data_IF_420211137774
#
_entry.id   IF_420211137774
#
_cell.length_a   1.000
_cell.length_b   1.000
_cell.length_c   1.000
_cell.angle_alpha   90.00
_cell.angle_beta   90.00
_cell.angle_gamma   90.00
#
_symmetry.space_group_name_H-M   'P 1'
#
loop_
_entity.id
_entity.type
_entity.pdbx_description
1 polymer ?
#
# COMPACT_ATOMS: atom_id res chain seq x y z
N UNK A 1 2.72 5.19 -7.18
CA UNK A 1 1.79 6.37 -7.80
C UNK A 1 2.38 7.79 -7.83
N UNK A 2 3.21 8.09 -6.51
CA UNK A 2 3.70 9.37 -6.75
C UNK A 2 4.60 10.02 -7.82
N UNK A 3 4.95 9.33 -8.57
CA UNK A 3 5.59 9.76 -10.21
C UNK A 3 4.64 9.99 -10.91
N UNK A 4 3.31 9.45 -11.08
CA UNK A 4 2.17 10.29 -11.93
C UNK A 4 1.39 11.61 -10.96
N UNK A 5 1.22 11.32 -10.07
CA UNK A 5 0.68 12.51 -9.10
C UNK A 5 1.78 13.84 -9.65
N UNK A 6 3.16 13.19 -9.38
CA UNK A 6 3.90 14.73 -9.93
C UNK A 6 3.76 15.15 -10.77
N UNK A 7 3.91 13.76 -12.09
CA UNK A 7 3.68 14.26 -13.51
C UNK A 7 2.24 15.07 -13.76
N UNK A 8 1.35 14.90 -13.16
CA UNK A 8 -0.25 15.65 -13.58
C UNK A 8 -0.16 16.96 -12.54
N UNK A 9 0.34 17.05 -11.39
CA UNK A 9 1.01 18.85 -10.92
C UNK A 9 1.66 19.07 -11.43
N UNK A 10 2.86 18.62 -12.20
CA UNK A 10 3.91 19.44 -13.40
C UNK A 10 2.74 19.37 -14.83
N UNK A 11 2.09 19.25 -15.27
CA UNK A 11 0.78 19.05 -16.32
C UNK A 11 0.34 20.55 -15.77
N UNK A 12 -0.04 20.56 -14.90
CA UNK A 12 -1.17 21.27 -14.33
C UNK A 12 -0.66 22.85 -14.20
N UNK A 13 0.48 22.56 -13.64
CA UNK A 13 1.15 24.16 -13.19
C UNK A 13 1.79 24.54 -14.48
N UNK A 14 2.25 23.33 -15.37
CA UNK A 14 2.50 24.29 -16.81
C UNK A 14 1.22 24.74 -17.53
N UNK A 15 0.65 24.31 -17.66
CA UNK A 15 -0.93 24.95 -18.60
C UNK A 15 -1.27 25.91 -18.00
N UNK A 16 -1.19 25.91 -16.71
CA UNK A 16 -1.50 27.36 -16.56
C UNK A 16 -0.36 28.53 -17.00
N UNK A 17 0.69 28.08 -16.80
CA UNK A 17 1.91 29.33 -17.09
C UNK A 17 1.65 29.32 -18.63
N UNK A 18 1.64 28.21 -19.63
CA UNK A 18 1.45 28.75 -20.64
C UNK A 18 0.00 29.39 -21.22
N UNK A 19 -1.61 29.03 -20.08
CA UNK A 19 -2.27 29.90 -20.90
C UNK A 19 -2.11 31.29 -20.57
N UNK A 20 -1.06 32.04 -19.83
CA UNK A 20 -1.34 33.33 -19.53
C UNK A 20 -0.58 34.40 -20.61
N UNK A 21 0.82 33.53 -21.81
CA UNK A 21 0.77 33.72 -22.85
C UNK A 21 -0.26 33.76 -23.76
N UNK A 22 -1.18 33.51 -23.82
CA UNK A 22 -2.06 33.06 -24.83
C UNK A 22 -2.55 34.36 -25.45
N UNK A 23 -2.44 35.67 -24.94
CA UNK A 23 -2.61 36.72 -25.22
C UNK A 23 -1.46 37.95 -25.53
N UNK A 24 -0.37 37.49 -25.87
CA UNK A 24 0.99 37.96 -25.82
C UNK A 24 1.36 38.77 -27.07
N UNK A 25 1.48 40.25 -27.10
CA UNK A 25 1.70 41.15 -27.95
C UNK A 25 2.83 40.09 -29.40
N UNK A 26 3.11 39.44 -29.42
CA UNK A 26 3.85 38.55 -30.39
C UNK A 26 3.64 37.90 -30.97
N UNK A 27 2.90 37.48 -32.11
CA UNK A 27 2.18 36.93 -32.72
C UNK A 27 2.92 35.28 -32.93
N UNK A 28 4.24 34.95 -32.94
CA UNK A 28 4.83 33.62 -32.80
C UNK A 28 4.82 33.42 -31.29
N UNK A 29 4.77 33.62 -30.48
CA UNK A 29 4.39 33.38 -28.83
C UNK A 29 3.07 33.16 -28.59
N UNK A 30 1.95 33.77 -29.29
CA UNK A 30 0.54 33.52 -29.39
C UNK A 30 0.24 31.97 -30.22
N UNK A 31 1.18 31.98 -30.86
CA UNK A 31 1.12 30.53 -31.99
C UNK A 31 1.61 28.94 -31.33
N UNK A 32 2.67 29.65 -30.44
CA UNK A 32 3.49 28.25 -30.10
C UNK A 32 2.70 28.18 -28.31
N UNK A 33 2.28 29.01 -27.74
CA UNK A 33 1.49 28.84 -26.57
C UNK A 33 0.26 28.43 -26.67
N UNK A 34 -0.36 28.58 -27.86
CA UNK A 34 -1.70 27.86 -28.44
C UNK A 34 -1.20 26.31 -28.72
N UNK A 35 -0.30 25.68 -29.67
CA UNK A 35 -0.26 24.38 -30.04
C UNK A 35 0.48 24.03 -28.60
N UNK A 36 1.74 24.71 -27.60
CA UNK A 36 2.12 23.81 -26.51
C UNK A 36 0.57 23.43 -25.58
N UNK A 37 -0.46 24.21 -25.36
CA UNK A 37 -1.69 24.06 -24.83
C UNK A 37 -2.59 22.88 -25.20
N UNK A 38 -2.41 22.33 -26.24
CA UNK A 38 -3.06 21.13 -27.25
C UNK A 38 -2.41 20.15 -26.70
N UNK A 39 -0.98 20.41 -26.74
CA UNK A 39 -0.19 19.37 -26.55
C UNK A 39 -0.19 18.86 -24.64
N UNK A 40 -0.29 19.27 -23.97
CA UNK A 40 -1.09 19.48 -22.77
C UNK A 40 -1.81 19.48 -21.87
N UNK A 41 -3.14 19.30 -22.88
CA UNK A 41 -4.21 18.98 -22.94
C UNK A 41 -4.51 17.58 -23.23
N UNK A 42 -4.01 17.46 -24.21
CA UNK A 42 -3.69 15.51 -24.09
C UNK A 42 -3.03 14.67 -23.96
N UNK A 43 -2.21 15.90 -23.15
CA UNK A 43 -1.61 14.69 -21.94
C UNK A 43 -2.31 14.54 -20.54
N UNK A 44 -2.16 15.63 -20.55
CA UNK A 44 -3.49 15.28 -19.48
C UNK A 44 -4.81 14.31 -18.93
N UNK A 45 -5.49 14.52 -20.70
CA UNK A 45 -6.14 13.18 -20.89
C UNK A 45 -5.88 12.35 -20.94
N UNK A 46 -4.35 11.84 -21.29
CA UNK A 46 -3.92 10.29 -21.15
C UNK A 46 -3.77 10.18 -19.47
N UNK A 47 -3.37 11.20 -18.59
CA UNK A 47 -3.44 10.59 -17.86
C UNK A 47 -4.62 10.38 -17.14
N UNK A 48 -5.72 10.82 -17.25
CA UNK A 48 -7.02 10.87 -16.71
C UNK A 48 -7.73 9.23 -17.16
N UNK A 49 -7.24 8.91 -18.78
CA UNK A 49 -7.23 7.42 -19.34
C UNK A 49 -6.25 6.65 -18.55
N UNK A 50 -5.24 6.88 -18.06
CA UNK A 50 -4.27 6.08 -17.32
C UNK A 50 -5.15 5.92 -15.99
N UNK A 51 -5.68 6.95 -15.13
CA UNK A 51 -6.40 6.18 -14.00
C UNK A 51 -7.21 5.54 -14.24
N UNK A 52 -8.69 5.84 -15.45
CA UNK A 52 -9.28 5.25 -15.19
C UNK A 52 -8.89 3.65 -15.47
N UNK A 53 -7.76 3.40 -16.46
CA UNK A 53 -7.59 2.14 -16.57
C UNK A 53 -6.95 1.50 -15.50
N UNK A 54 -5.86 1.75 -14.81
CA UNK A 54 -5.58 1.71 -13.68
C UNK A 54 -7.00 1.52 -12.45
N UNK A 55 -7.62 2.35 -12.22
CA UNK A 55 -8.76 2.18 -11.62
C UNK A 55 -9.93 0.66 -11.67
N UNK A 56 -10.10 0.92 -13.49
CA UNK A 56 -10.87 -0.80 -13.69
C UNK A 56 -9.95 -2.07 -13.35
N UNK A 57 -8.61 -2.22 -13.71
CA UNK A 57 -7.86 -3.29 -13.01
C UNK A 57 -7.93 -3.50 -11.47
N UNK A 58 -7.84 -2.48 -10.99
CA UNK A 58 -8.16 -2.34 -9.21
C UNK A 58 -9.58 -2.83 -9.11
N UNK A 59 -10.50 -2.73 -9.88
CA UNK A 59 -12.11 -3.09 -10.18
C UNK A 59 -12.21 -4.69 -10.11
N UNK A 60 -11.25 -5.25 -10.96
CA UNK A 60 -11.89 -6.44 -11.58
C UNK A 60 -10.87 -7.00 -10.59
N UNK A 61 -9.73 -6.74 -9.88
CA UNK A 61 -9.03 -7.63 -9.04
C UNK A 61 -10.04 -7.64 -8.06
N UNK A 62 -10.87 -6.81 -7.41
CA UNK A 62 -12.33 -6.73 -6.46
C UNK A 62 -12.85 -7.94 -6.95
N UNK A 63 -13.33 -7.62 -7.88
CA UNK A 63 -14.26 -8.43 -8.36
C UNK A 63 -14.27 -10.05 -8.41
N UNK A 64 -12.91 -10.05 -8.95
CA UNK A 64 -12.23 -11.43 -8.61
C UNK A 64 -11.89 -12.50 -7.79
N UNK A 65 -12.07 -11.40 -6.61
CA UNK A 65 -11.77 -12.00 -5.19
C UNK A 65 -12.65 -12.58 -4.82
N UNK A 66 -12.82 -14.06 -4.79
CA UNK A 66 -14.22 -14.93 -4.09
C UNK A 66 -14.55 -13.60 -2.82
N UNK A 67 -15.73 -13.81 -2.23
CA UNK A 67 -16.67 -13.48 -1.11
C UNK A 67 -15.65 -14.23 -0.06
N UNK A 68 -14.84 -15.65 -0.34
CA UNK A 68 -14.28 -16.67 1.02
C UNK A 68 -13.21 -16.27 0.92
N UNK A 69 -12.88 -15.42 -0.08
CA UNK A 69 -11.19 -15.13 -0.02
C UNK A 69 -11.04 -13.90 1.20
N UNK A 70 -12.62 -13.25 1.41
CA UNK A 70 -12.14 -11.77 2.34
C UNK A 70 -12.72 -12.33 3.33
N UNK A 71 -12.79 -13.77 3.84
CA UNK A 71 -11.94 -14.50 5.55
C UNK A 71 -10.87 -14.42 5.35
N UNK A 72 -10.92 -14.06 7.42
CA UNK A 72 -9.32 -14.29 7.55
C UNK A 72 -8.60 -15.51 7.11
N UNK A 73 -9.34 -16.52 7.34
CA UNK A 73 -8.80 -18.23 7.58
C UNK A 73 -8.58 -18.37 6.09
N UNK A 74 -9.14 -18.17 5.06
CA UNK A 74 -8.98 -18.02 3.46
C UNK A 74 -7.93 -17.51 3.33
N UNK A 75 -7.79 -16.34 3.25
CA UNK A 75 -6.70 -15.65 3.05
C UNK A 75 -5.17 -16.11 3.52
N UNK A 76 -5.26 -16.26 5.10
CA UNK A 76 -4.29 -17.19 5.97
C UNK A 76 -3.73 -18.23 4.82
N UNK A 77 -4.93 -19.24 4.49
CA UNK A 77 -4.49 -20.45 4.04
C UNK A 77 -4.25 -20.16 2.44
N UNK A 78 -4.70 -19.40 2.10
CA UNK A 78 -3.50 -18.78 0.38
C UNK A 78 -2.51 -18.62 0.88
N UNK A 79 -2.70 -17.77 1.78
CA UNK A 79 -0.67 -17.01 2.25
C UNK A 79 0.35 -18.11 2.29
N UNK A 80 -0.04 -19.22 3.53
CA UNK A 80 1.06 -20.50 3.41
C UNK A 80 0.58 -21.64 2.47
N UNK A 81 -0.18 -21.48 1.55
CA UNK A 81 0.06 -22.17 0.24
C UNK A 81 0.71 -21.84 -1.02
N UNK A 82 1.67 -20.51 -0.54
CA UNK A 82 2.23 -20.09 -1.54
C UNK A 82 3.78 -20.29 -2.03
N UNK A 83 4.55 -20.83 -2.31
CA UNK A 83 5.47 -21.48 -2.13
C UNK A 83 6.68 -20.85 -1.24
N UNK A 84 7.10 -21.47 -0.65
CA UNK A 84 8.08 -20.97 0.28
C UNK A 84 7.74 -19.75 1.14
N UNK A 85 6.37 -19.72 1.22
CA UNK A 85 6.39 -18.75 2.49
C UNK A 85 5.92 -19.40 3.56
N UNK A 86 5.55 -20.40 4.16
CA UNK A 86 5.45 -21.54 4.98
C UNK A 86 6.61 -21.40 5.77
N UNK A 87 7.50 -21.97 4.86
CA UNK A 87 9.12 -21.49 5.56
C UNK A 87 10.01 -20.50 5.96
N UNK A 88 9.23 -19.74 5.68
CA UNK A 88 9.76 -18.34 5.70
C UNK A 88 9.07 -17.98 6.83
N UNK A 89 7.69 -18.35 7.40
CA UNK A 89 6.98 -17.55 8.11
C UNK A 89 7.83 -19.25 9.85
N UNK A 90 7.98 -19.78 9.48
CA UNK A 90 8.66 -21.09 10.57
C UNK A 90 9.92 -20.48 10.79
N UNK A 91 10.77 -19.74 9.97
CA UNK A 91 12.05 -19.83 10.54
C UNK A 91 11.94 -19.00 11.74
N UNK A 92 13.09 -19.78 12.56
CA UNK A 92 13.12 -19.12 14.08
C UNK A 92 13.41 -17.53 13.91
N UNK A 93 12.05 -16.90 14.36
CA UNK A 93 12.17 -15.19 13.85
C UNK A 93 12.57 -14.95 15.37
N UNK A 94 13.14 -15.88 16.79
CA UNK A 94 13.49 -15.70 17.97
C UNK A 94 14.91 -16.02 17.94
N UNK A 95 15.63 -16.50 16.45
CA UNK A 95 17.14 -16.72 16.53
C UNK A 95 17.88 -14.93 16.30
N UNK A 96 17.41 -13.98 16.76
CA UNK A 96 18.04 -12.84 16.30
C UNK A 96 19.32 -13.00 17.26
N UNK A 97 20.58 -13.49 16.91
CA UNK A 97 21.61 -13.15 17.24
C UNK A 97 22.05 -11.90 18.33
N UNK A 98 22.50 -12.35 19.45
CA UNK A 98 23.24 -11.27 20.43
C UNK A 98 23.25 -9.83 19.71
N UNK A 99 21.71 -9.11 19.60
CA UNK A 99 22.15 -7.85 19.39
C UNK A 99 22.27 -7.10 20.38
N UNK A 100 23.71 -6.07 20.25
CA UNK A 100 23.75 -4.70 21.24
C UNK A 100 22.29 -4.16 21.44
N UNK A 101 21.44 -4.17 22.91
CA UNK A 101 20.43 -3.33 23.03
C UNK A 101 19.54 -2.39 22.38
N UNK A 102 20.97 -1.66 21.87
CA UNK A 102 20.26 -0.40 21.14
C UNK A 102 19.59 -0.75 19.72
N UNK A 103 20.00 -2.04 19.34
CA UNK A 103 19.57 -2.32 17.67
C UNK A 103 18.35 -3.04 17.46
N UNK A 104 17.03 -2.43 17.73
CA UNK A 104 16.05 -2.87 17.50
C UNK A 104 15.47 -3.10 15.89
N UNK A 105 15.80 -3.81 14.83
CA UNK A 105 15.71 -4.04 13.85
C UNK A 105 14.23 -4.79 13.34
N UNK A 106 13.81 -5.66 14.30
CA UNK A 106 12.15 -5.76 14.13
C UNK A 106 11.51 -5.98 15.24
N UNK A 107 9.94 -6.06 15.00
CA UNK A 107 9.66 -5.60 16.44
C UNK A 107 9.90 -7.25 17.21
N UNK A 108 10.40 -8.33 16.58
CA UNK A 108 10.52 -9.73 17.62
C UNK A 108 12.18 -9.65 17.83
N UNK A 109 12.58 -8.52 18.19
CA UNK A 109 13.95 -7.81 19.14
C UNK A 109 13.50 -7.33 20.29
N UNK A 110 12.28 -6.88 20.41
CA UNK A 110 11.45 -6.27 21.56
C UNK A 110 11.19 -7.17 22.51
N UNK A 111 11.48 -7.12 23.90
CA UNK A 111 11.26 -7.55 25.06
C UNK A 111 9.72 -7.84 24.99
N UNK A 112 8.75 -7.15 24.92
CA UNK A 112 7.40 -7.27 24.78
C UNK A 112 6.85 -8.63 23.97
N UNK A 113 6.95 -8.63 22.29
CA UNK A 113 7.22 -9.45 21.95
C UNK A 113 7.87 -11.24 22.31
N UNK A 114 9.00 -10.79 22.78
CA UNK A 114 9.75 -12.52 22.93
C UNK A 114 9.07 -12.93 24.40
N UNK A 115 8.34 -12.03 25.57
CA UNK A 115 8.02 -11.86 26.73
C UNK A 115 6.51 -12.62 26.92
N UNK A 116 5.94 -12.35 25.31
CA UNK A 116 4.59 -12.20 25.10
C UNK A 116 4.17 -13.74 26.10
N UNK A 117 3.14 -14.15 26.66
CA UNK A 117 2.49 -15.40 27.05
C UNK A 117 1.54 -15.49 26.44
N UNK A 118 1.55 -17.07 26.26
CA UNK A 118 0.59 -17.68 25.48
C UNK A 118 -0.35 -18.24 26.35
N UNK A 119 -1.76 -18.55 25.97
CA UNK A 119 -2.63 -19.38 27.22
C UNK A 119 -2.13 -20.58 27.80
N UNK A 120 -0.70 -20.85 27.75
CA UNK A 120 -0.26 -22.17 28.41
C UNK A 120 0.68 -21.66 29.42
N UNK A 121 0.88 -20.08 29.91
CA UNK A 121 1.75 -19.33 30.34
C UNK A 121 3.08 -19.23 29.85
N UNK A 122 3.38 -19.72 28.85
CA UNK A 122 4.67 -19.92 28.35
C UNK A 122 4.65 -18.95 27.34
N UNK A 123 5.78 -18.13 26.66
CA UNK A 123 6.21 -17.62 25.74
C UNK A 123 5.53 -18.00 24.46
N UNK A 124 4.40 -17.07 23.75
CA UNK A 124 3.77 -17.53 22.92
C UNK A 124 4.72 -17.77 21.75
N UNK A 125 5.76 -17.09 20.93
CA UNK A 125 6.51 -17.43 20.41
C UNK A 125 7.73 -18.53 21.01
N UNK A 126 7.80 -19.82 20.48
CA UNK A 126 8.40 -20.95 20.45
C UNK A 126 8.94 -21.92 19.52
N UNK A 127 10.05 -22.16 19.65
CA UNK A 127 10.53 -23.38 18.34
C UNK A 127 9.76 -24.49 19.26
N UNK A 128 9.98 -25.66 17.78
CA UNK A 128 9.65 -27.00 18.31
C UNK A 128 8.30 -27.31 18.14
N UNK A 129 6.97 -26.31 17.74
CA UNK A 129 5.76 -26.58 17.64
C UNK A 129 5.25 -27.20 16.60
N UNK A 130 4.13 -27.97 16.99
CA UNK A 130 3.48 -28.87 15.67
C UNK A 130 2.46 -27.38 15.44
N UNK A 131 2.38 -26.57 15.73
CA UNK A 131 1.36 -25.01 14.97
C UNK A 131 1.90 -24.01 14.70
N UNK A 132 1.32 -23.27 13.86
CA UNK A 132 2.06 -22.31 13.25
C UNK A 132 1.37 -20.90 14.35
N UNK A 133 2.45 -20.08 14.75
CA UNK A 133 2.33 -19.18 16.02
C UNK A 133 2.21 -17.88 15.01
N UNK A 134 1.03 -17.17 14.73
CA UNK A 134 1.43 -15.71 13.75
C UNK A 134 0.72 -14.80 14.81
N UNK A 135 1.68 -13.33 14.76
CA UNK A 135 1.39 -12.24 15.06
C UNK A 135 0.69 -11.23 14.14
N UNK A 136 0.12 -11.34 13.87
CA UNK A 136 -0.64 -9.67 13.40
C UNK A 136 -0.41 -8.37 13.96
N UNK A 137 0.04 -7.61 12.66
CA UNK A 137 -0.45 -5.95 13.15
C UNK A 137 -1.63 -5.45 12.41
N UNK A 138 -2.31 -4.96 12.97
CA UNK A 138 -3.77 -3.96 13.02
C UNK A 138 -2.99 -2.83 12.28
N UNK A 139 -3.15 -2.48 10.95
CA UNK A 139 -2.51 -1.61 10.25
C UNK A 139 -4.11 -0.66 9.93
N UNK A 140 -4.27 0.79 10.56
CA UNK A 140 -5.14 1.54 9.51
C UNK A 140 -4.67 2.90 8.73
N UNK A 141 -5.42 3.26 8.31
CA UNK A 141 -5.14 4.20 6.93
C UNK A 141 -6.18 4.69 6.89
N UNK A 142 -6.43 6.17 7.03
CA UNK A 142 -7.48 6.79 6.40
C UNK A 142 -6.89 8.02 5.23
N UNK A 143 -7.86 8.02 4.08
CA UNK A 143 -7.64 8.79 3.07
C UNK A 143 -9.01 9.56 2.60
N UNK A 144 -8.86 10.66 2.33
CA UNK A 144 -9.93 11.50 1.28
C UNK A 144 -9.80 10.81 0.02
N UNK A 145 -11.32 10.11 -0.20
CA UNK A 145 -11.46 9.43 -1.57
C UNK A 145 -11.40 9.95 -2.77
N UNK A 146 -11.81 11.83 -2.77
CA UNK A 146 -12.13 12.13 -3.39
C UNK A 146 -10.66 13.86 -3.61
N UNK A 147 -9.43 13.10 -3.38
CA UNK A 147 -8.44 13.91 -3.42
C UNK A 147 -8.56 14.99 -2.93
N UNK A 148 -7.49 16.08 -3.39
CA UNK A 148 -7.22 17.38 -2.87
C UNK A 148 -8.76 18.34 -3.19
N UNK A 149 -9.33 19.18 -3.00
CA UNK A 149 -10.08 20.21 -3.04
C UNK A 149 -11.75 19.30 -3.39
N UNK A 150 -11.78 17.95 -3.39
CA UNK A 150 -13.25 17.75 -3.28
C UNK A 150 -13.96 17.54 -1.81
N UNK A 151 -15.25 17.01 -1.49
CA UNK A 151 -16.01 17.27 -0.52
C UNK A 151 -15.35 17.06 0.80
N UNK A 152 -15.28 17.29 1.52
CA UNK A 152 -14.41 16.80 2.70
C UNK A 152 -15.05 15.54 3.55
N UNK A 153 -14.46 14.47 2.85
CA UNK A 153 -14.96 12.93 3.39
C UNK A 153 -13.80 12.27 4.03
N UNK A 154 -13.83 11.61 4.95
CA UNK A 154 -12.66 10.56 5.28
C UNK A 154 -13.01 9.20 4.85
N UNK A 155 -12.39 8.07 4.34
CA UNK A 155 -12.65 6.48 4.72
C UNK A 155 -10.96 6.54 4.96
N UNK A 156 -11.66 5.20 5.67
CA UNK A 156 -10.79 4.30 6.70
C UNK A 156 -10.76 2.82 5.89
N UNK A 157 -9.42 2.77 5.96
CA UNK A 157 -8.90 1.28 5.69
C UNK A 157 -8.25 0.55 6.78
N UNK A 158 -9.01 -0.73 7.35
CA UNK A 158 -8.31 -1.29 8.02
C UNK A 158 -7.82 -3.19 7.70
N UNK A 159 -6.09 -3.18 7.78
CA UNK A 159 -5.53 -3.73 7.30
C UNK A 159 -4.84 -4.99 8.35
N UNK A 160 -5.00 -6.40 8.14
CA UNK A 160 -3.70 -7.01 8.67
C UNK A 160 -2.71 -7.20 7.81
N UNK A 161 -1.29 -7.14 8.72
CA UNK A 161 -0.05 -7.71 8.63
C UNK A 161 0.35 -8.69 9.16
N UNK A 162 0.73 -10.05 8.70
CA UNK A 162 1.39 -11.07 9.15
C UNK A 162 3.01 -10.67 9.33
N UNK A 163 2.83 -10.17 11.11
CA UNK A 163 4.14 -9.76 11.41
C UNK A 163 5.40 -11.00 11.38
N UNK A 164 4.93 -12.13 11.28
CA UNK A 164 5.63 -13.24 11.35
C UNK A 164 6.65 -12.76 9.49
N UNK A 165 6.22 -12.64 8.53
CA UNK A 165 6.93 -11.81 7.49
C UNK A 165 7.70 -11.19 7.29
N UNK A 166 9.51 -11.37 6.50
CA UNK A 166 10.22 -10.17 6.78
C UNK A 166 10.04 -8.61 6.69
N UNK A 167 10.68 -7.69 7.16
CA UNK A 167 9.99 -6.16 6.97
C UNK A 167 9.88 -5.90 5.57
N UNK A 168 10.87 -6.51 4.70
CA UNK A 168 10.84 -6.33 3.14
C UNK A 168 9.52 -6.54 1.75
N UNK A 169 8.95 -7.63 2.98
CA UNK A 169 7.71 -8.21 2.00
C UNK A 169 6.74 -8.02 2.97
N UNK A 170 6.52 -8.22 4.27
CA UNK A 170 5.31 -8.20 5.04
C UNK A 170 4.41 -7.26 4.93
N UNK A 171 4.32 -5.99 3.76
CA UNK A 171 3.82 -5.14 3.83
C UNK A 171 3.43 -4.89 2.14
N UNK A 172 3.90 -6.07 1.48
CA UNK A 172 3.60 -5.82 -0.34
C UNK A 172 1.60 -6.52 -0.20
N UNK A 173 1.12 -5.76 -0.95
CA UNK A 173 0.08 -5.94 -0.99
C UNK A 173 -0.90 -7.18 -1.29
N UNK A 174 0.14 -8.56 -1.83
CA UNK A 174 -0.58 -10.01 -1.86
C UNK A 174 -0.12 -10.02 -0.55
N UNK A 175 0.61 -9.53 0.58
CA UNK A 175 0.80 -10.26 1.42
C UNK A 175 -0.33 -9.44 2.87
N UNK A 176 -1.18 -8.43 2.50
CA UNK A 176 -1.82 -8.11 3.34
C UNK A 176 -3.40 -8.35 3.10
N UNK A 177 -3.93 -8.08 4.48
CA UNK A 177 -5.32 -8.66 4.36
C UNK A 177 -6.42 -7.46 4.58
N UNK A 178 -7.27 -7.19 4.19
CA UNK A 178 -8.16 -5.83 3.94
C UNK A 178 -9.00 -6.54 4.92
N UNK A 179 -9.42 -5.90 6.09
CA UNK A 179 -10.37 -6.41 7.28
C UNK A 179 -11.58 -5.83 7.29
N UNK A 180 -11.31 -4.53 6.77
CA UNK A 180 -12.41 -3.67 7.21
C UNK A 180 -12.63 -2.19 6.10
N UNK A 181 -13.67 -1.71 6.29
CA UNK A 181 -13.91 -0.23 5.64
C UNK A 181 -14.28 0.56 5.97
N UNK A 182 -14.02 1.55 7.01
CA UNK A 182 -14.57 2.69 7.96
C UNK A 182 -15.64 4.22 7.37
N UNK A 183 -16.48 4.18 6.70
CA UNK A 183 -16.60 5.36 6.09
C UNK A 183 -16.97 6.06 6.83
#
# INVERSE_FOLDING_TARGET
NSPLLEYEEWLVSSYLLVEQHMNHSIPRVREYSSMLLDDLTLSLLEVDNWKMLEWEKQRIIVLHTSEQSKQPNHWLGRLLCRPGLESTLDRGILKTSKKNPMECGDIFDTDTIQMLQGPDGQPFLKTGTNEGRYIFGLCMDGFQPHGRGGPPTSIGAIYLACMNLPPDIRYSLDNLFLAGIIP
#
